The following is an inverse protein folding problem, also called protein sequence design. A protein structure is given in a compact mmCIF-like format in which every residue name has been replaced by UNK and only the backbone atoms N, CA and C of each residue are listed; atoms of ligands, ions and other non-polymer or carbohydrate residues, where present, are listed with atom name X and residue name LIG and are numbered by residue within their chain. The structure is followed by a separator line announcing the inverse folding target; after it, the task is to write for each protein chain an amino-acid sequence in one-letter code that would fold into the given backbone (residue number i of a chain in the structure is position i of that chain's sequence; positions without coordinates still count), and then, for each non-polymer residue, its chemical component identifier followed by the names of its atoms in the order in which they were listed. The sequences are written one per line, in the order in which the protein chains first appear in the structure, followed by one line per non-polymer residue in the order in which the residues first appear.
data_IF_043404963554
#
_entry.id   IF_043404963554
#
_cell.length_a   1.000
_cell.length_b   1.000
_cell.length_c   1.000
_cell.angle_alpha   90.00
_cell.angle_beta   90.00
_cell.angle_gamma   90.00
#
_symmetry.space_group_name_H-M   'P 1'
#
loop_
_entity.id
_entity.type
_entity.pdbx_description
1 polymer ?
#
# COMPACT_ATOMS: atom_id res chain seq x y z
N UNK A 1 36.41 8.81 26.95
CA UNK A 1 36.01 9.16 25.22
C UNK A 1 34.59 8.89 25.74
N UNK A 2 33.52 9.87 25.27
CA UNK A 2 32.71 9.45 25.07
C UNK A 2 32.12 8.48 23.79
N UNK A 3 31.16 7.29 23.76
CA UNK A 3 31.10 6.24 22.75
C UNK A 3 30.31 7.53 21.66
N UNK A 4 30.73 8.10 20.73
CA UNK A 4 29.83 8.36 19.83
C UNK A 4 29.22 7.48 18.93
N UNK A 5 28.29 8.27 19.55
CA UNK A 5 26.68 7.45 18.82
C UNK A 5 26.78 7.21 17.56
N UNK A 6 27.18 5.75 16.84
CA UNK A 6 27.05 5.62 15.25
C UNK A 6 25.66 5.57 14.91
N UNK A 7 25.74 6.37 13.83
CA UNK A 7 24.83 6.54 13.18
C UNK A 7 23.54 5.58 12.66
N UNK A 8 22.47 6.04 12.27
CA UNK A 8 21.72 4.64 12.09
C UNK A 8 21.24 4.82 10.94
N UNK A 9 20.64 3.84 10.19
CA UNK A 9 19.51 3.66 8.64
C UNK A 9 18.45 3.25 9.19
N UNK A 10 17.53 3.77 8.17
CA UNK A 10 16.18 3.92 8.43
C UNK A 10 15.76 3.77 7.09
N UNK A 11 15.44 2.15 6.71
CA UNK A 11 14.92 1.59 5.40
C UNK A 11 13.41 1.76 5.43
N UNK A 12 12.67 3.25 4.29
CA UNK A 12 11.50 3.59 4.25
C UNK A 12 10.65 3.07 3.30
N UNK A 13 9.60 2.45 3.04
CA UNK A 13 8.74 2.06 1.76
C UNK A 13 7.94 3.46 2.11
N UNK A 14 8.36 4.19 0.73
CA UNK A 14 7.84 5.21 0.16
C UNK A 14 6.09 5.79 -0.30
N UNK A 15 5.73 4.24 -0.61
CA UNK A 15 4.11 3.79 -1.13
C UNK A 15 4.19 3.52 -2.54
N UNK A 16 2.99 3.19 -2.87
CA UNK A 16 3.13 3.21 -4.90
C UNK A 16 2.96 4.90 -5.49
N UNK A 17 2.66 5.86 -4.67
CA UNK A 17 2.89 7.03 -5.28
C UNK A 17 2.44 7.97 -5.13
N UNK A 18 1.10 8.42 -3.86
CA UNK A 18 0.65 9.29 -3.44
C UNK A 18 1.10 9.71 -2.46
N UNK A 19 1.22 10.71 -1.87
CA UNK A 19 1.46 10.77 -0.57
C UNK A 19 1.40 10.60 0.91
N UNK A 20 -0.25 10.50 0.86
CA UNK A 20 -0.86 10.50 1.53
C UNK A 20 -1.48 8.78 2.09
N UNK A 21 -0.72 7.64 1.06
CA UNK A 21 -0.57 6.38 1.49
C UNK A 21 0.80 6.29 1.62
N UNK A 22 1.57 6.87 2.66
CA UNK A 22 2.73 6.97 3.08
C UNK A 22 2.21 6.40 4.84
N UNK A 23 3.03 5.77 5.70
CA UNK A 23 2.44 5.42 6.95
C UNK A 23 2.93 6.49 7.67
N UNK A 24 2.29 6.36 9.05
CA UNK A 24 2.52 8.03 9.95
C UNK A 24 4.30 7.46 10.38
N UNK A 25 4.69 6.56 10.39
CA UNK A 25 6.20 6.36 10.85
C UNK A 25 6.92 6.81 10.00
N UNK A 26 6.47 6.28 8.64
CA UNK A 26 7.34 7.09 7.41
C UNK A 26 7.54 8.23 7.76
N UNK A 27 6.39 9.20 7.89
CA UNK A 27 6.02 10.58 7.71
C UNK A 27 7.44 11.23 8.50
N UNK A 28 7.01 10.32 9.80
CA UNK A 28 7.85 11.05 11.17
C UNK A 28 9.25 10.45 10.94
N UNK A 29 9.73 9.62 10.12
CA UNK A 29 11.28 9.20 10.27
C UNK A 29 11.88 9.70 8.95
N UNK A 30 11.17 10.56 7.48
CA UNK A 30 11.49 11.25 7.05
C UNK A 30 12.17 12.46 7.55
N UNK A 31 10.79 13.25 8.52
CA UNK A 31 11.36 14.49 9.14
C UNK A 31 11.94 14.81 10.13
N UNK A 32 12.27 13.46 10.82
CA UNK A 32 14.06 13.47 11.63
C UNK A 32 15.41 13.27 10.76
N UNK A 33 14.71 13.08 9.70
CA UNK A 33 16.18 12.44 9.24
C UNK A 33 17.32 13.58 8.90
N UNK A 34 18.09 13.29 9.16
CA UNK A 34 19.48 13.98 9.06
C UNK A 34 20.42 13.88 6.95
N UNK A 35 20.07 12.95 6.63
CA UNK A 35 20.03 12.45 5.10
C UNK A 35 19.15 11.68 4.95
N UNK A 36 18.33 12.14 3.76
CA UNK A 36 17.97 11.34 2.77
C UNK A 36 18.40 10.86 1.87
N UNK A 37 18.48 9.71 1.22
CA UNK A 37 18.95 8.83 0.12
C UNK A 37 17.66 8.28 -0.20
N UNK A 38 17.29 8.69 -1.87
CA UNK A 38 15.95 7.87 -2.43
C UNK A 38 16.78 7.58 -4.31
N UNK A 39 15.39 6.52 -4.12
CA UNK A 39 15.13 6.21 -5.66
C UNK A 39 14.72 7.12 -6.40
N UNK A 40 14.99 6.82 -8.23
CA UNK A 40 14.37 7.90 -8.87
C UNK A 40 12.70 7.78 -8.45
N UNK A 41 12.22 6.57 -8.49
CA UNK A 41 10.91 6.56 -8.69
C UNK A 41 9.96 6.97 -7.32
N UNK A 42 10.56 7.62 -6.54
CA UNK A 42 10.47 8.09 -4.95
C UNK A 42 9.78 9.54 -5.86
N UNK A 43 8.39 9.57 -5.54
CA UNK A 43 7.91 10.88 -5.40
C UNK A 43 8.23 12.34 -5.00
N UNK A 44 8.04 13.33 -5.93
CA UNK A 44 9.18 14.66 -5.56
C UNK A 44 8.05 15.27 -4.20
N UNK A 45 7.02 15.03 -4.43
CA UNK A 45 5.87 15.14 -3.08
C UNK A 45 6.74 15.12 -1.85
N UNK A 46 6.88 13.30 -2.21
CA UNK A 46 7.33 12.69 -0.51
C UNK A 46 8.84 13.29 -0.04
N UNK A 47 9.65 13.46 -1.06
CA UNK A 47 11.05 13.93 -0.88
C UNK A 47 11.08 15.30 -0.47
N UNK A 48 9.67 16.06 -0.72
CA UNK A 48 9.91 17.60 -0.17
C UNK A 48 9.36 17.78 1.43
N UNK A 49 9.07 16.68 2.29
CA UNK A 49 8.86 16.41 3.39
C UNK A 49 10.17 16.47 4.20
N UNK A 50 10.88 15.91 3.22
CA UNK A 50 12.19 16.21 4.11
C UNK A 50 12.89 17.45 4.38
N UNK A 51 13.41 17.66 5.23
CA UNK A 51 13.67 19.02 5.96
C UNK A 51 15.48 18.77 5.82
N UNK A 52 15.80 18.10 5.81
CA UNK A 52 17.44 18.16 5.43
C UNK A 52 18.20 17.91 3.95
N UNK A 53 19.21 17.36 3.42
CA UNK A 53 19.76 16.58 2.48
C UNK A 53 19.26 15.74 1.80
N UNK A 54 18.63 15.60 0.36
CA UNK A 54 18.09 14.65 -0.34
C UNK A 54 19.22 14.21 -1.10
N UNK A 55 19.65 13.28 -1.53
CA UNK A 55 20.28 12.52 -2.39
C UNK A 55 19.75 11.82 -3.38
N UNK A 56 19.24 11.69 -4.53
CA UNK A 56 18.62 10.82 -5.33
C UNK A 56 19.85 10.07 -6.26
N UNK A 57 19.61 8.91 -6.32
CA UNK A 57 20.57 7.80 -6.94
C UNK A 57 20.49 8.34 -8.66
N UNK A 58 21.63 8.07 -9.64
CA UNK A 58 21.46 8.74 -10.90
C UNK A 58 21.54 7.25 -11.66
N UNK A 59 20.33 6.88 -12.19
CA UNK A 59 20.19 6.03 -12.88
C UNK A 59 20.91 6.09 -14.09
N UNK A 60 22.23 5.69 -14.45
CA UNK A 60 22.50 5.85 -15.87
C UNK A 60 22.08 3.92 -16.88
N UNK A 61 21.03 4.37 -18.11
CA UNK A 61 20.72 3.06 -18.60
C UNK A 61 22.04 1.76 -18.31
N UNK A 62 21.32 0.59 -17.89
CA UNK A 62 22.36 -0.64 -17.86
C UNK A 62 23.30 -0.80 -16.68
N UNK A 63 22.85 0.23 -15.89
CA UNK A 63 24.18 0.79 -14.47
C UNK A 63 23.58 0.39 -13.67
N UNK A 64 22.39 -0.22 -12.86
CA UNK A 64 21.42 -0.28 -12.00
C UNK A 64 22.69 -0.58 -10.64
N UNK A 65 23.70 -1.42 -10.61
CA UNK A 65 24.05 -2.09 -9.61
C UNK A 65 25.39 -0.35 -9.31
N UNK A 66 25.60 -0.05 -10.10
CA UNK A 66 26.40 1.66 -9.69
C UNK A 66 25.58 2.75 -8.86
N UNK A 67 24.30 2.80 -9.08
CA UNK A 67 23.27 3.36 -8.74
C UNK A 67 23.22 2.91 -6.95
N UNK A 68 23.04 1.66 -7.12
CA UNK A 68 23.23 0.96 -5.68
C UNK A 68 24.50 1.40 -4.93
N UNK A 69 25.64 1.23 -5.59
CA UNK A 69 27.08 1.36 -4.73
C UNK A 69 27.12 3.04 -4.47
N UNK A 70 26.74 3.80 -5.20
CA UNK A 70 26.74 5.17 -5.08
C UNK A 70 25.94 5.78 -3.87
N UNK A 71 24.49 5.03 -3.93
CA UNK A 71 24.07 4.91 -2.43
C UNK A 71 24.29 4.39 -1.66
N UNK A 72 25.00 3.61 -1.40
CA UNK A 72 25.63 2.56 -0.63
C UNK A 72 26.56 3.57 0.67
N UNK A 73 27.37 3.92 -0.68
CA UNK A 73 29.11 4.93 -0.16
C UNK A 73 28.14 6.24 0.47
N UNK A 74 27.22 6.78 -0.09
CA UNK A 74 26.85 7.70 0.75
C UNK A 74 26.10 7.74 2.22
N UNK A 75 25.66 6.62 2.03
CA UNK A 75 24.54 5.84 3.26
C UNK A 75 26.00 5.16 4.34
N UNK A 76 26.89 5.07 3.52
CA UNK A 76 27.64 4.37 5.14
C UNK A 76 28.84 5.35 5.46
N UNK A 77 29.02 6.77 4.63
CA UNK A 77 29.62 7.84 4.97
C UNK A 77 29.32 8.89 6.07
N UNK A 78 27.48 8.90 5.61
CA UNK A 78 27.02 9.75 6.71
C UNK A 78 26.22 9.04 7.89
N UNK A 79 26.04 7.40 8.18
CA UNK A 79 26.32 6.33 9.02
C UNK A 79 27.42 6.89 9.99
N UNK A 80 28.88 6.73 9.39
CA UNK A 80 30.31 7.45 9.98
C UNK A 80 30.20 8.21 11.05
N UNK A 81 29.40 9.35 10.27
CA UNK A 81 29.45 10.83 11.10
C UNK A 81 28.48 11.03 11.93
N UNK A 82 27.56 10.07 12.20
CA UNK A 82 26.63 9.44 13.26
C UNK A 82 25.37 9.85 13.28
N UNK A 83 25.07 10.07 11.71
CA UNK A 83 23.69 10.45 10.94
C UNK A 83 22.19 9.60 11.28
N UNK A 84 21.19 10.33 11.53
CA UNK A 84 20.03 9.75 11.17
C UNK A 84 19.87 9.69 9.87
N UNK A 85 19.98 8.32 8.64
CA UNK A 85 19.89 8.07 7.53
C UNK A 85 18.67 7.45 7.23
N UNK A 86 18.06 8.19 6.58
CA UNK A 86 16.75 7.66 5.28
C UNK A 86 16.48 7.01 4.64
N UNK A 87 16.38 6.02 4.29
CA UNK A 87 16.54 5.11 2.69
C UNK A 87 14.78 4.83 1.90
N UNK A 88 14.88 5.99 1.44
CA UNK A 88 13.43 5.64 0.92
C UNK A 88 12.99 5.28 -0.22
N UNK A 89 12.51 3.89 -0.30
CA UNK A 89 12.29 2.94 -1.53
C UNK A 89 11.00 3.05 -1.75
N UNK A 90 10.31 2.53 -2.98
CA UNK A 90 9.33 2.60 -3.83
C UNK A 90 8.66 1.79 -2.75
N UNK A 91 7.24 2.13 -3.01
CA UNK A 91 6.26 0.66 -2.35
C UNK A 91 6.76 0.24 -0.79
N UNK A 92 7.30 -0.94 -0.93
CA UNK A 92 7.92 -1.64 0.50
C UNK A 92 9.35 -2.09 -0.03
N UNK A 93 10.04 -1.80 1.19
CA UNK A 93 11.50 -2.29 1.12
C UNK A 93 11.58 -3.56 0.55
N UNK A 94 11.26 -4.38 1.37
CA UNK A 94 11.57 -5.72 1.09
C UNK A 94 10.52 -6.64 0.16
N UNK A 95 9.80 -6.06 -0.83
CA UNK A 95 9.09 -6.60 -1.97
C UNK A 95 9.67 -6.16 -3.16
N UNK A 96 10.38 -7.21 -3.19
CA UNK A 96 11.40 -6.58 -4.46
C UNK A 96 12.28 -5.70 -4.50
N UNK A 97 12.23 -4.65 -3.73
CA UNK A 97 13.13 -3.33 -3.32
C UNK A 97 14.51 -3.45 -3.22
N UNK A 98 14.71 -5.13 -2.96
CA UNK A 98 15.97 -5.04 -2.34
C UNK A 98 16.59 -4.54 -0.80
N UNK A 99 15.71 -4.22 -0.13
CA UNK A 99 15.84 -3.63 1.09
C UNK A 99 16.50 -4.58 1.97
N UNK A 100 16.40 -6.10 1.84
CA UNK A 100 17.11 -7.16 2.62
C UNK A 100 18.69 -7.01 2.50
N UNK A 101 19.23 -6.88 1.18
CA UNK A 101 20.89 -6.57 0.82
C UNK A 101 20.95 -5.46 1.41
N UNK A 102 20.06 -4.58 1.27
CA UNK A 102 20.62 -2.80 1.93
C UNK A 102 20.99 -2.82 3.42
N UNK A 103 19.93 -3.87 4.08
CA UNK A 103 19.96 -4.36 6.01
C UNK A 103 21.20 -4.89 6.10
N UNK A 104 21.60 -5.77 5.29
CA UNK A 104 22.50 -6.79 5.45
C UNK A 104 23.87 -5.87 5.45
N UNK A 105 23.93 -5.12 3.99
CA UNK A 105 25.37 -4.68 4.26
C UNK A 105 25.66 -3.60 5.39
N UNK A 106 24.32 -3.01 5.48
CA UNK A 106 24.66 -1.70 6.71
C UNK A 106 24.89 -2.46 7.74
N UNK A 107 24.20 -3.40 8.21
CA UNK A 107 24.26 -4.38 9.58
C UNK A 107 25.74 -5.23 9.54
N UNK A 108 26.51 -5.93 8.65
CA UNK A 108 27.76 -5.97 8.52
C UNK A 108 28.73 -4.63 8.86
N UNK A 109 28.58 -3.41 8.48
CA UNK A 109 29.09 -2.42 8.30
C UNK A 109 29.45 -1.89 9.94
N UNK A 110 28.14 -2.65 10.99
CA UNK A 110 28.62 -2.44 11.95
C UNK A 110 27.43 -1.36 12.54
N UNK A 111 26.21 -1.04 11.60
CA UNK A 111 25.11 0.04 12.13
C UNK A 111 23.98 -0.75 12.44
N UNK A 112 23.06 0.09 12.91
CA UNK A 112 21.73 -0.13 13.51
C UNK A 112 20.67 -0.45 12.26
N UNK A 113 19.66 -0.87 11.63
CA UNK A 113 19.17 -0.45 10.93
C UNK A 113 17.63 -1.04 10.82
N UNK A 114 17.03 -0.18 10.69
CA UNK A 114 14.91 -0.17 11.17
C UNK A 114 14.74 0.01 9.56
N UNK A 115 13.37 -1.42 9.79
CA UNK A 115 12.73 -0.90 8.37
C UNK A 115 11.51 -0.40 9.10
N UNK A 116 10.51 0.22 8.38
CA UNK A 116 9.24 0.94 8.37
C UNK A 116 8.62 0.78 6.62
N UNK A 117 7.94 -0.23 6.83
CA UNK A 117 6.83 -0.75 5.78
C UNK A 117 6.41 0.34 4.93
N UNK A 118 6.06 -0.29 3.93
CA UNK A 118 5.49 0.93 3.08
C UNK A 118 4.24 0.43 2.87
N UNK A 119 3.01 0.79 2.01
CA UNK A 119 2.00 0.41 1.14
C UNK A 119 2.61 -0.32 -0.79
N UNK A 120 2.82 -1.50 -0.53
CA UNK A 120 3.38 -2.02 -2.00
C UNK A 120 2.43 -1.96 -3.13
N UNK A 121 2.91 -1.53 -4.39
CA UNK A 121 2.24 -1.49 -5.68
C UNK A 121 1.64 -2.71 -5.68
N UNK A 122 1.89 -4.13 -5.50
CA UNK A 122 1.30 -5.00 -6.07
C UNK A 122 0.08 -4.84 -5.53
N UNK A 123 -0.35 -4.40 -4.29
CA UNK A 123 -1.99 -4.54 -3.72
C UNK A 123 -2.48 -3.45 -3.79
N UNK A 124 -2.06 -2.07 -4.04
CA UNK A 124 -2.68 -0.93 -3.92
C UNK A 124 -2.89 -0.18 -5.47
N UNK A 125 -1.85 -0.88 -6.55
CA UNK A 125 -2.03 -0.65 -7.61
C UNK A 125 -3.85 -1.21 -7.86
N UNK A 126 -3.76 -2.65 -8.15
CA UNK A 126 -5.15 -3.08 -8.62
C UNK A 126 -6.47 -2.51 -7.65
N UNK A 127 -6.08 -1.84 -6.15
CA UNK A 127 -6.89 -1.46 -5.71
C UNK A 127 -7.52 0.05 -5.99
N UNK A 128 -6.26 0.72 -6.52
CA UNK A 128 -6.41 2.01 -7.03
C UNK A 128 -8.00 1.94 -8.53
N UNK A 129 -7.30 0.98 -9.52
CA UNK A 129 -8.33 0.33 -10.53
C UNK A 129 -9.25 0.09 -9.95
N UNK A 130 -10.14 -0.19 -8.88
CA UNK A 130 -11.35 -1.13 -8.22
C UNK A 130 -10.69 -2.16 -8.80
N UNK A 131 -9.89 -3.44 -8.43
CA UNK A 131 -10.04 -4.39 -8.70
C UNK A 131 -9.17 -5.26 -7.39
N UNK A 132 -10.05 -5.89 -6.53
CA UNK A 132 -9.68 -6.46 -5.18
C UNK A 132 -8.77 -7.45 -5.74
N UNK A 133 -7.73 -7.76 -4.79
CA UNK A 133 -6.60 -8.99 -4.73
C UNK A 133 -7.29 -9.72 -4.56
N UNK A 134 -8.06 -10.19 -3.52
CA UNK A 134 -8.83 -11.64 -3.49
C UNK A 134 -10.01 -11.24 -3.15
N UNK A 135 -11.06 -12.19 -3.91
CA UNK A 135 -12.22 -12.10 -3.31
C UNK A 135 -13.26 -13.45 -3.59
N UNK A 136 -13.90 -13.83 -2.51
CA UNK A 136 -14.94 -15.32 -2.20
C UNK A 136 -15.00 -15.61 -3.95
N UNK A 137 -15.30 -16.90 -4.41
CA UNK A 137 -15.88 -17.25 -5.63
C UNK A 137 -14.88 -17.01 -6.67
N UNK A 138 -14.42 -16.23 -6.42
CA UNK A 138 -13.19 -15.77 -7.49
C UNK A 138 -11.94 -15.82 -7.55
N UNK A 139 -11.22 -15.55 -6.30
CA UNK A 139 -9.78 -16.08 -6.28
C UNK A 139 -9.94 -15.71 -4.54
N UNK A 140 -8.98 -17.20 -3.71
CA UNK A 140 -8.44 -17.36 -3.04
C UNK A 140 -6.72 -17.25 -2.48
N UNK A 141 -6.24 -16.85 -3.52
CA UNK A 141 -4.79 -16.78 -3.31
C UNK A 141 -4.70 -15.44 -4.33
N UNK A 142 -3.39 -14.81 -3.85
CA UNK A 142 -2.49 -13.67 -4.25
C UNK A 142 -1.28 -14.36 -4.47
N UNK A 143 -0.58 -14.15 -5.57
CA UNK A 143 0.95 -14.79 -5.98
C UNK A 143 1.69 -13.04 -6.67
N UNK A 144 2.75 -12.96 -5.90
CA UNK A 144 3.41 -11.97 -6.39
C UNK A 144 4.52 -12.06 -6.80
N UNK A 145 4.96 -11.53 -8.18
CA UNK A 145 5.76 -12.25 -9.00
C UNK A 145 6.84 -11.17 -9.46
N UNK A 146 7.74 -11.34 -9.96
CA UNK A 146 8.56 -9.87 -10.89
C UNK A 146 9.19 -10.74 -12.38
N UNK A 147 8.34 -9.72 -13.27
CA UNK A 147 8.68 -10.38 -14.82
C UNK A 147 10.02 -9.63 -14.96
N UNK A 148 10.77 -9.48 -14.46
CA UNK A 148 12.51 -9.43 -14.47
C UNK A 148 13.17 -10.15 -14.12
N UNK A 149 13.64 -10.85 -14.81
CA UNK A 149 15.21 -11.94 -14.53
C UNK A 149 16.44 -11.57 -14.60
N UNK A 150 17.45 -12.34 -13.75
CA UNK A 150 19.05 -12.21 -14.67
C UNK A 150 19.38 -12.65 -16.05
N UNK A 151 20.09 -12.21 -16.69
CA UNK A 151 20.52 -12.41 -18.29
C UNK A 151 19.63 -12.77 -18.44
N UNK A 152 18.62 -11.92 -19.65
CA UNK A 152 17.57 -12.19 -20.37
C UNK A 152 16.64 -13.36 -20.15
N UNK A 153 16.66 -13.91 -19.07
CA UNK A 153 15.79 -15.00 -18.58
C UNK A 153 14.46 -14.35 -17.38
N UNK A 154 13.28 -15.53 -17.86
CA UNK A 154 12.20 -15.08 -16.73
C UNK A 154 12.94 -15.88 -15.37
N UNK A 155 12.27 -15.18 -14.05
CA UNK A 155 12.45 -16.11 -13.43
C UNK A 155 11.62 -17.63 -13.11
N UNK A 156 11.63 -18.43 -12.53
CA UNK A 156 10.65 -19.50 -12.47
C UNK A 156 9.38 -18.90 -12.28
N UNK A 157 8.43 -18.87 -13.70
CA UNK A 157 7.04 -18.14 -13.68
C UNK A 157 6.22 -19.17 -13.22
N UNK A 158 4.69 -18.80 -12.48
CA UNK A 158 4.42 -19.81 -11.93
C UNK A 158 3.32 -20.12 -12.88
N UNK A 159 2.67 -21.75 -12.62
CA UNK A 159 1.50 -22.19 -13.38
C UNK A 159 0.15 -21.64 -13.49
N UNK A 160 -0.86 -22.03 -13.89
CA UNK A 160 -1.92 -21.44 -14.20
C UNK A 160 -2.77 -21.95 -12.87
N UNK A 161 -3.69 -21.52 -12.28
CA UNK A 161 -4.42 -21.83 -11.21
C UNK A 161 -5.35 -20.73 -11.64
N UNK A 162 -6.55 -21.02 -11.80
CA UNK A 162 -8.14 -20.41 -12.06
C UNK A 162 -8.52 -19.78 -10.90
N UNK A 163 -8.40 -19.69 -9.71
CA UNK A 163 -8.69 -19.35 -8.08
C UNK A 163 -7.59 -18.54 -7.60
N UNK A 164 -6.92 -18.25 -8.47
CA UNK A 164 -5.75 -17.00 -7.99
C UNK A 164 -5.06 -15.87 -8.94
N UNK A 165 -5.10 -15.06 -8.17
CA UNK A 165 -4.66 -13.86 -8.65
C UNK A 165 -3.20 -13.42 -8.47
N UNK A 166 -2.65 -13.25 -10.00
CA UNK A 166 -1.31 -13.00 -10.18
C UNK A 166 -0.62 -11.97 -10.93
N UNK A 167 0.03 -11.39 -9.66
CA UNK A 167 0.53 -10.13 -9.80
C UNK A 167 2.05 -9.72 -10.15
N UNK A 168 2.31 -8.97 -11.45
CA UNK A 168 3.36 -9.26 -12.07
C UNK A 168 4.49 -7.89 -11.18
N UNK A 169 5.34 -7.21 -10.68
CA UNK A 169 5.37 -6.31 -10.82
C UNK A 169 6.94 -6.18 -11.54
N UNK A 170 7.45 -5.20 -11.96
CA UNK A 170 8.26 -4.90 -13.26
C UNK A 170 8.16 -5.72 -14.84
N UNK A 171 6.79 -5.75 -15.14
CA UNK A 171 6.67 -6.93 -15.93
C UNK A 171 6.50 -5.72 -17.11
N UNK A 172 6.33 -4.48 -17.29
CA UNK A 172 5.81 -3.66 -18.75
C UNK A 172 7.12 -3.61 -19.67
N UNK A 173 8.57 -3.63 -19.01
CA UNK A 173 9.27 -3.71 -20.20
C UNK A 173 10.13 -4.96 -21.17
N UNK A 174 9.07 -5.79 -20.55
CA UNK A 174 9.45 -7.60 -20.80
C UNK A 174 7.56 -8.14 -21.22
N UNK A 175 6.64 -7.60 -21.31
CA UNK A 175 5.55 -7.78 -21.50
C UNK A 175 5.53 -8.92 -22.34
N UNK A 176 5.46 -8.73 -23.81
CA UNK A 176 5.37 -9.45 -24.52
C UNK A 176 5.44 -11.12 -24.57
N UNK A 177 7.10 -11.04 -24.26
CA UNK A 177 7.80 -11.92 -23.74
C UNK A 177 7.12 -13.11 -22.79
N UNK A 178 6.41 -12.19 -21.72
CA UNK A 178 6.04 -12.41 -20.21
C UNK A 178 4.85 -13.36 -20.50
N UNK A 179 3.62 -12.49 -21.13
CA UNK A 179 2.63 -12.94 -21.61
C UNK A 179 2.27 -14.73 -22.92
N UNK A 180 3.74 -14.38 -23.87
CA UNK A 180 3.80 -15.44 -24.32
C UNK A 180 4.23 -16.85 -23.65
N UNK A 181 5.07 -16.49 -22.89
CA UNK A 181 6.06 -17.88 -21.73
C UNK A 181 4.99 -18.26 -20.65
N UNK A 182 4.23 -17.10 -20.06
CA UNK A 182 2.80 -17.70 -19.09
C UNK A 182 1.62 -18.49 -20.17
N UNK A 183 1.49 -18.06 -21.73
CA UNK A 183 0.48 -18.93 -22.27
C UNK A 183 1.08 -20.52 -23.03
N UNK A 184 2.06 -20.39 -23.06
CA UNK A 184 2.84 -21.63 -23.92
C UNK A 184 3.21 -22.50 -23.28
N UNK A 185 3.87 -21.89 -21.66
CA UNK A 185 5.00 -22.67 -21.29
C UNK A 185 4.14 -23.20 -19.81
N UNK A 186 3.35 -21.87 -19.21
CA UNK A 186 2.36 -22.06 -17.67
C UNK A 186 1.25 -22.27 -18.05
N UNK A 187 0.65 -22.80 -18.70
CA UNK A 187 -0.90 -23.18 -19.55
C UNK A 187 -1.76 -22.32 -18.77
N UNK A 188 -1.51 -21.11 -19.10
CA UNK A 188 -2.50 -19.65 -18.45
C UNK A 188 -3.11 -19.87 -19.89
N UNK A 189 -4.59 -19.96 -20.13
CA UNK A 189 -5.38 -19.20 -21.11
C UNK A 189 -5.50 -18.16 -21.73
N UNK A 190 -5.18 -17.97 -23.14
CA UNK A 190 -5.17 -16.07 -23.67
C UNK A 190 -6.36 -15.62 -23.51
N UNK A 191 -7.33 -16.22 -23.27
CA UNK A 191 -8.37 -15.45 -22.94
C UNK A 191 -8.61 -14.87 -21.44
N UNK A 192 -7.95 -15.47 -20.35
CA UNK A 192 -7.31 -14.91 -18.68
C UNK A 192 -7.71 -13.26 -19.10
N UNK A 193 -8.32 -12.67 -17.38
CA UNK A 193 -8.75 -11.69 -17.77
C UNK A 193 -7.12 -10.96 -17.21
N UNK A 194 -6.44 -9.97 -17.74
CA UNK A 194 -5.48 -9.11 -17.47
C UNK A 194 -5.54 -7.89 -17.70
N UNK A 195 -5.16 -6.99 -16.35
CA UNK A 195 -4.89 -5.56 -16.16
C UNK A 195 -3.75 -4.92 -16.18
N UNK A 196 -2.94 -4.05 -16.38
CA UNK A 196 -1.94 -3.05 -16.23
C UNK A 196 -2.40 -1.65 -15.59
N UNK A 197 -1.63 -1.32 -14.35
CA UNK A 197 -1.90 -0.10 -13.98
C UNK A 197 -0.64 0.63 -13.76
N UNK A 198 -0.46 1.37 -14.58
CA UNK A 198 0.62 2.39 -14.82
C UNK A 198 0.66 3.35 -14.31
N UNK A 199 1.33 3.89 -13.26
CA UNK A 199 1.79 5.09 -12.34
C UNK A 199 1.04 4.84 -11.26
N UNK A 200 0.10 3.77 -10.81
CA UNK A 200 -0.40 3.72 -9.81
C UNK A 200 -0.92 4.96 -8.56
N UNK A 201 -1.92 5.65 -8.39
CA UNK A 201 -1.94 6.04 -6.99
C UNK A 201 -1.38 7.67 -7.77
N UNK A 202 -0.92 7.97 -8.82
CA UNK A 202 -0.19 9.03 -9.08
C UNK A 202 -1.01 9.95 -10.09
N UNK A 203 -1.27 11.53 -10.45
CA UNK A 203 -2.49 11.94 -11.06
C UNK A 203 -1.67 11.63 -12.32
N UNK A 204 -0.79 10.63 -12.93
CA UNK A 204 -0.47 10.03 -14.41
C UNK A 204 -0.83 9.03 -13.91
N UNK A 205 -1.71 8.24 -13.50
CA UNK A 205 -2.40 6.87 -13.55
C UNK A 205 -3.18 6.49 -14.75
N UNK A 206 -3.11 5.72 -15.05
CA UNK A 206 -3.85 4.99 -16.42
C UNK A 206 -3.88 3.09 -16.15
N UNK A 207 -5.88 2.72 -16.48
CA UNK A 207 -5.40 1.50 -16.08
C UNK A 207 -5.98 0.88 -17.54
N UNK A 208 -5.61 0.19 -17.80
CA UNK A 208 -5.51 -1.17 -19.06
C UNK A 208 -6.08 -2.11 -18.93
N UNK A 209 -7.55 -2.68 -18.79
CA UNK A 209 -8.15 -3.75 -19.02
C UNK A 209 -8.36 -5.07 -20.57
N UNK A 210 -7.59 -5.75 -20.30
CA UNK A 210 -7.86 -6.52 -21.58
C UNK A 210 -7.69 -8.34 -21.35
N UNK A 211 -7.55 -8.73 -22.03
CA UNK A 211 -6.94 -10.68 -21.79
C UNK A 211 -5.57 -10.64 -21.92
N UNK A 212 -5.00 -12.03 -21.44
CA UNK A 212 -3.80 -12.03 -21.23
C UNK A 212 -2.75 -12.23 -22.66
N UNK A 213 -3.63 -12.80 -23.58
CA UNK A 213 -3.34 -12.56 -25.20
C UNK A 213 -3.42 -11.32 -25.78
N UNK A 214 -3.84 -10.71 -25.26
CA UNK A 214 -3.71 -8.52 -25.87
C UNK A 214 -3.41 -8.36 -25.21
N UNK A 215 -3.66 -7.68 -23.57
CA UNK A 215 -3.04 -6.68 -23.08
C UNK A 215 -1.05 -6.49 -23.48
N UNK A 216 -0.55 -6.87 -24.30
CA UNK A 216 0.70 -6.73 -24.62
C UNK A 216 0.58 -5.56 -25.92
N UNK A 217 0.05 -5.61 -26.67
CA UNK A 217 -0.50 -4.98 -28.03
C UNK A 217 -1.36 -3.90 -27.23
N UNK A 218 -1.90 -3.79 -26.38
CA UNK A 218 -2.86 -3.09 -25.60
C UNK A 218 -1.77 -1.56 -25.13
N UNK A 219 -0.77 -1.96 -24.23
CA UNK A 219 0.00 -1.20 -23.95
C UNK A 219 0.86 -1.17 -24.79
N UNK A 220 1.50 -1.51 -26.04
CA UNK A 220 1.96 -0.97 -27.10
C UNK A 220 1.61 -0.26 -27.70
N UNK A 221 -0.15 0.01 -27.74
CA UNK A 221 -0.95 1.13 -28.51
C UNK A 221 -1.08 2.50 -28.13
N UNK A 222 -1.07 2.64 -26.37
CA UNK A 222 -1.50 3.04 -25.65
C UNK A 222 -0.19 3.75 -25.31
N UNK A 223 1.21 3.59 -25.63
CA UNK A 223 2.33 3.87 -25.04
C UNK A 223 2.52 3.78 -23.68
N UNK A 224 2.34 2.94 -23.05
CA UNK A 224 2.53 3.11 -21.68
C UNK A 224 3.45 2.37 -21.03
N UNK A 225 4.45 2.88 -20.30
CA UNK A 225 6.15 2.66 -20.21
C UNK A 225 6.08 2.56 -18.49
N UNK A 226 7.40 1.79 -18.30
CA UNK A 226 7.66 2.17 -16.82
C UNK A 226 7.11 3.11 -15.87
N UNK A 227 6.86 2.79 -14.86
CA UNK A 227 6.01 1.91 -13.79
C UNK A 227 4.93 1.49 -14.04
N UNK A 228 4.39 0.14 -14.07
CA UNK A 228 2.95 -0.47 -14.09
C UNK A 228 3.40 -1.90 -13.56
N UNK A 229 2.00 -2.10 -12.88
CA UNK A 229 1.71 -3.49 -12.04
C UNK A 229 0.70 -4.04 -13.55
N UNK A 230 1.13 -5.45 -13.74
CA UNK A 230 0.16 -6.65 -14.48
C UNK A 230 -0.58 -7.19 -13.46
N UNK A 231 -1.96 -7.31 -13.41
CA UNK A 231 -2.63 -8.09 -12.74
C UNK A 231 -2.97 -8.85 -13.52
N UNK A 232 -3.30 -10.72 -13.48
CA UNK A 232 -3.67 -11.53 -14.23
C UNK A 232 -4.81 -12.37 -13.38
N UNK A 233 -5.70 -12.65 -14.17
CA UNK A 233 -7.03 -13.31 -12.75
C UNK A 233 -8.50 -12.89 -13.05
N UNK A 234 -9.29 -13.98 -12.55
CA UNK A 234 -10.53 -13.27 -12.83
C UNK A 234 -10.72 -12.26 -11.97
N UNK A 235 -10.68 -12.05 -10.79
CA UNK A 235 -10.65 -10.58 -9.85
C UNK A 235 -10.66 -9.30 -11.29
N UNK A 236 -9.85 -8.90 -12.16
CA UNK A 236 -9.45 -8.04 -13.21
C UNK A 236 -10.95 -7.30 -13.45
N UNK A 237 -12.20 -8.25 -13.74
CA UNK A 237 -13.57 -8.14 -13.95
C UNK A 237 -14.55 -8.27 -12.81
N UNK A 238 -13.89 -8.51 -11.67
CA UNK A 238 -14.76 -8.91 -10.34
C UNK A 238 -15.73 -8.01 -10.11
N UNK A 239 -15.20 -6.46 -10.21
CA UNK A 239 -16.55 -5.49 -9.25
C UNK A 239 -16.81 -4.49 -10.67
N UNK A 240 -16.46 -4.63 -11.93
CA UNK A 240 -16.91 -4.39 -13.34
C UNK A 240 -18.31 -4.73 -13.15
N UNK A 241 -18.93 -6.12 -12.96
CA UNK A 241 -19.66 -7.02 -13.30
C UNK A 241 -21.26 -6.38 -12.07
N UNK A 242 -20.38 -5.67 -10.63
CA UNK A 242 -21.66 -5.05 -10.01
C UNK A 242 -22.20 -4.06 -10.46
N UNK A 243 -21.50 -2.92 -11.76
CA UNK A 243 -22.22 -1.98 -12.27
C UNK A 243 -23.46 -2.39 -13.21
N UNK A 244 -23.73 -3.63 -13.32
CA UNK A 244 -25.02 -4.61 -13.97
C UNK A 244 -25.39 -5.33 -12.87
N UNK A 245 -25.75 -4.69 -11.71
CA UNK A 245 -26.65 -5.11 -10.55
C UNK A 245 -28.18 -5.35 -10.62
N UNK A 246 -28.78 -4.71 -12.14
CA UNK A 246 -29.81 -4.33 -12.22
C UNK A 246 -30.39 -5.24 -14.02
N UNK A 247 -29.18 -6.05 -14.21
CA UNK A 247 -29.70 -6.75 -15.23
C UNK A 247 -29.54 -8.30 -15.50
N UNK A 248 -30.17 -8.71 -14.06
CA UNK A 248 -30.39 -9.88 -13.53
C UNK A 248 -31.58 -10.30 -13.05
N UNK A 249 -32.64 -9.41 -13.43
CA UNK A 249 -34.00 -9.48 -13.27
C UNK A 249 -35.31 -9.54 -13.90
N UNK A 250 -35.41 -9.96 -15.39
CA UNK A 250 -35.83 -9.96 -16.20
C UNK A 250 -35.05 -10.60 -17.17
N UNK A 251 -35.65 -11.92 -17.72
CA UNK A 251 -35.01 -12.81 -18.29
C UNK A 251 -35.87 -12.80 -19.95
N UNK A 252 -35.24 -14.00 -20.99
CA UNK A 252 -34.26 -13.72 -21.61
C UNK A 252 -34.61 -12.21 -22.90
N UNK A 253 -34.09 -11.56 -23.44
CA UNK A 253 -33.92 -10.77 -24.49
C UNK A 253 -32.60 -10.54 -25.20
N UNK A 254 -31.95 -11.02 -26.47
CA UNK A 254 -31.19 -12.00 -26.93
C UNK A 254 -29.98 -10.65 -27.13
N UNK A 255 -28.83 -10.74 -27.47
CA UNK A 255 -27.28 -10.61 -27.49
C UNK A 255 -27.13 -9.19 -26.88
N UNK A 256 -25.85 -9.65 -25.59
CA UNK A 256 -24.83 -8.88 -25.39
C UNK A 256 -23.52 -9.37 -24.82
N UNK A 257 -23.77 -10.74 -24.21
CA UNK A 257 -22.54 -11.37 -23.44
C UNK A 257 -22.45 -12.63 -24.02
N UNK A 258 -21.62 -13.07 -25.07
CA UNK A 258 -21.26 -14.75 -24.69
C UNK A 258 -20.01 -14.79 -24.58
N UNK A 259 -19.79 -13.95 -23.21
CA UNK A 259 -18.44 -14.10 -22.12
C UNK A 259 -18.92 -15.06 -21.23
N UNK A 260 -18.06 -16.14 -21.02
CA UNK A 260 -17.94 -17.04 -19.54
C UNK A 260 -17.84 -15.48 -18.52
N UNK A 261 -18.83 -14.76 -17.83
CA UNK A 261 -20.01 -14.00 -16.92
C UNK A 261 -18.99 -14.60 -15.62
N UNK A 262 -18.18 -14.80 -15.11
CA UNK A 262 -18.36 -15.48 -13.70
C UNK A 262 -19.58 -14.83 -12.91
N UNK A 263 -20.20 -15.97 -12.58
CA UNK A 263 -21.63 -15.82 -11.70
C UNK A 263 -21.15 -16.04 -10.30
N UNK A 264 -20.86 -14.46 -9.48
CA UNK A 264 -20.94 -13.70 -8.03
C UNK A 264 -22.10 -14.05 -7.92
N UNK A 265 -22.88 -15.66 -6.83
CA UNK A 265 -23.50 -15.04 -5.91
C UNK A 265 -23.49 -14.55 -4.68
N UNK A 266 -24.09 -13.50 -4.28
CA UNK A 266 -24.55 -12.56 -3.45
C UNK A 266 -25.79 -12.87 -2.97
N UNK A 267 -26.61 -13.24 -2.07
CA UNK A 267 -28.10 -13.24 -1.73
C UNK A 267 -28.11 -11.32 -2.08
N UNK A 268 -29.08 -10.87 -2.60
CA UNK A 268 -29.71 -9.88 -2.91
C UNK A 268 -29.45 -9.03 -1.32
N UNK A 269 -29.23 -7.71 -1.17
CA UNK A 269 -29.32 -7.54 0.29
C UNK A 269 -30.61 -7.53 0.94
N UNK A 270 -31.82 -7.70 0.00
CA UNK A 270 -33.00 -7.76 0.47
C UNK A 270 -33.33 -9.13 1.41
N UNK A 271 -32.68 -9.97 1.25
CA UNK A 271 -32.37 -11.42 1.79
C UNK A 271 -31.64 -11.09 3.25
N UNK A 272 -31.04 -10.44 2.84
CA UNK A 272 -29.67 -10.09 4.45
C UNK A 272 -30.65 -10.60 5.68
N UNK A 273 -30.58 -11.15 6.24
CA UNK A 273 -30.88 -11.95 7.66
C UNK A 273 -30.98 -10.24 8.09
N UNK A 274 -32.09 -10.23 9.30
CA UNK A 274 -31.78 -9.14 9.89
C UNK A 274 -30.74 -9.67 11.08
N UNK A 275 -29.62 -8.54 11.62
CA UNK A 275 -28.35 -8.84 12.06
C UNK A 275 -29.04 -7.98 13.46
N UNK A 276 -29.08 -8.56 14.31
CA UNK A 276 -28.88 -8.02 15.79
C UNK A 276 -27.48 -7.63 16.23
N UNK A 277 -27.45 -6.29 16.48
CA UNK A 277 -25.94 -5.68 16.36
C UNK A 277 -25.53 -5.77 17.75
N UNK A 278 -26.55 -6.16 18.74
CA UNK A 278 -25.76 -6.50 20.40
C UNK A 278 -24.98 -5.22 20.71
N UNK A 279 -24.75 -5.61 21.75
CA UNK A 279 -23.52 -4.16 22.46
C UNK A 279 -22.04 -4.25 21.65
N UNK A 280 -22.20 -2.69 20.90
CA UNK A 280 -20.63 -2.28 20.60
C UNK A 280 -20.01 -1.33 21.10
N UNK A 281 -19.05 -1.50 21.17
CA UNK A 281 -17.88 -0.55 21.52
C UNK A 281 -17.87 0.76 20.67
N UNK A 282 -18.61 1.51 20.76
CA UNK A 282 -18.67 2.99 20.15
C UNK A 282 -17.43 3.59 20.82
N UNK A 283 -16.09 3.81 20.34
CA UNK A 283 -15.07 5.01 20.26
C UNK A 283 -15.48 6.43 19.43
N UNK A 284 -15.11 7.07 20.13
CA UNK A 284 -15.20 8.35 19.53
C UNK A 284 -16.58 8.57 18.50
N UNK A 285 -17.62 8.29 19.12
CA UNK A 285 -18.77 9.38 18.53
C UNK A 285 -19.55 10.46 19.67
N UNK A 286 -19.54 11.32 18.45
CA UNK A 286 -20.39 12.63 19.17
C UNK A 286 -21.26 12.28 19.80
N UNK A 287 -20.93 12.04 21.36
CA UNK A 287 -22.49 11.99 22.25
C UNK A 287 -23.31 12.89 22.30
N UNK A 288 -24.90 12.67 21.35
CA UNK A 288 -25.45 13.93 21.83
C UNK A 288 -25.87 14.38 23.56
N UNK A 289 -24.71 14.87 24.28
CA UNK A 289 -25.21 15.63 25.41
C UNK A 289 -26.49 16.51 25.04
N UNK A 290 -27.41 16.12 25.49
CA UNK A 290 -28.53 17.51 25.45
C UNK A 290 -27.70 18.43 26.76
N UNK A 291 -28.19 19.38 25.56
CA UNK A 291 -27.81 20.72 26.10
C UNK A 291 -28.76 21.03 26.98
N UNK A 292 -29.27 20.62 28.38
CA UNK A 292 -30.49 20.33 29.24
C UNK A 292 -30.03 20.09 30.47
N UNK A 293 -29.25 21.07 31.05
CA UNK A 293 -29.45 20.77 32.92
C UNK A 293 -28.04 22.14 33.52
N UNK A 294 -28.61 23.20 33.03
CA UNK A 294 -27.71 24.40 33.15
C UNK A 294 -28.43 25.32 33.91
N UNK A 295 -29.27 24.76 35.10
CA UNK A 295 -29.99 25.33 36.13
C UNK A 295 -30.52 24.48 37.32
N UNK A 296 -30.23 23.92 38.45
CA UNK A 296 -30.13 25.14 39.51
C UNK A 296 -29.28 24.15 40.55
N UNK A 297 -27.89 25.05 41.18
CA UNK A 297 -27.34 25.00 42.22
C UNK A 297 -27.14 26.11 42.95
N UNK A 298 -27.39 26.70 42.62
CA UNK A 298 -26.91 28.56 43.21
C UNK A 298 -27.31 28.36 44.51
N UNK A 299 -27.43 27.56 45.62
CA UNK A 299 -27.88 27.85 47.09
C UNK A 299 -27.20 26.85 47.56
N UNK A 300 -26.23 26.74 48.05
CA UNK A 300 -25.69 25.56 48.87
C UNK A 300 -24.47 25.72 49.58
N UNK A 301 -23.33 26.66 49.23
CA UNK A 301 -21.80 26.82 49.80
C UNK A 301 -21.96 27.81 50.90
N UNK A 302 -23.24 28.21 51.15
CA UNK A 302 -23.58 29.39 52.74
C UNK A 302 -23.49 28.31 53.46
N UNK A 303 -24.20 27.08 53.39
CA UNK A 303 -25.18 26.67 54.88
C UNK A 303 -23.85 25.72 55.28
N UNK A 304 -22.67 25.07 54.26
CA UNK A 304 -22.12 24.39 54.62
C UNK A 304 -20.66 24.55 55.72
N UNK A 305 -20.52 25.92 55.33
CA UNK A 305 -19.43 27.19 56.09
C UNK A 305 -19.94 27.59 57.70
N UNK A 306 -21.61 27.45 57.71
CA UNK A 306 -21.85 27.45 58.57
C UNK A 306 -21.89 26.56 59.93
N UNK A 307 -21.74 24.97 59.21
CA UNK A 307 -22.63 24.38 60.27
C UNK A 307 -21.09 23.91 60.48
N UNK A 308 -19.90 24.17 60.01
CA UNK A 308 -18.27 23.84 60.17
C UNK A 308 -17.60 24.73 61.28
N UNK A 309 -18.17 25.89 61.13
CA UNK A 309 -17.67 26.91 62.65
C UNK A 309 -18.57 26.60 63.76
N UNK A 310 -19.85 26.27 63.60
CA UNK A 310 -20.62 25.97 65.22
C UNK A 310 -19.70 24.86 65.61
N UNK A 311 -19.67 23.45 64.74
CA UNK A 311 -18.52 22.37 64.92
C UNK A 311 -17.34 22.59 65.91
N UNK A 312 -16.48 23.81 65.75
CA UNK A 312 -15.38 23.90 65.60
C UNK A 312 -15.54 24.56 67.26
N UNK A 313 -16.73 25.52 67.16
CA UNK A 313 -16.07 26.13 68.64
C UNK A 313 -17.13 25.26 69.98
N UNK A 314 -17.30 24.55 69.41
CA UNK A 314 -17.85 23.21 70.88
C UNK A 314 -16.63 22.36 71.09
N UNK A 315 -15.89 21.79 70.17
CA UNK A 315 -14.76 21.24 70.70
C UNK A 315 -13.52 21.81 71.64
N UNK A 316 -13.77 22.99 71.46
CA UNK A 316 -12.49 23.60 71.99
C UNK A 316 -12.84 24.07 73.77
N UNK A 317 -14.27 23.64 74.29
CA UNK A 317 -14.63 24.47 75.83
C UNK A 317 -14.93 23.03 76.15
N UNK A 318 -14.83 21.50 76.32
CA UNK A 318 -14.91 20.56 76.72
C UNK A 318 -13.17 20.44 77.11
#
# INVERSE_FOLDING_TARGET
MARRQRGKMVLVGAGPGDPELLTVKAVRAIEQAELVLADRLVPKEVLRMAKCEVRVARKRCGKADLAQAELDAWGLEALRQGKLVVRLKNGDPFLYGRGGEEAVIYSEAGFEVDVIPGISSSLSAPLSAGIPATMRDVADQVLICTGHGKADRFPNLPEFCSHRTTIFLMAIGRIEGLCKALIQERGFPSDTPAAIIHAATTAHSATVRSTLGQIADEVKRQGITPPGTLVIGNVVNALAYLQHYAAVRSGPSQDLEAVRKYEISYPPLSDAPAVDLGEHIVLNAPTKRSSLLLTVASASHTAVLLGLALGLFLLLRL
#
